data_IF_714098287689
#
_entry.id   IF_714098287689
#
_cell.length_a   1.000
_cell.length_b   1.000
_cell.length_c   1.000
_cell.angle_alpha   90.00
_cell.angle_beta   90.00
_cell.angle_gamma   90.00
#
_symmetry.space_group_name_H-M   'P 1'
#
loop_
_entity.id
_entity.type
_entity.pdbx_description
1 polymer ?
#
# COMPACT_ATOMS: atom_id res chain seq x y z
N UNK A 1 -10.18 2.14 -9.79
CA UNK A 1 -9.83 1.58 -9.08
C UNK A 1 -10.60 2.02 -7.59
N UNK A 2 -11.40 2.99 -7.69
CA UNK A 2 -12.49 3.24 -6.84
C UNK A 2 -13.60 2.25 -6.10
N UNK A 3 -14.14 1.46 -7.11
CA UNK A 3 -14.88 0.74 -6.94
C UNK A 3 -14.44 -0.41 -5.70
N UNK A 4 -12.80 -0.88 -5.94
CA UNK A 4 -12.41 -1.86 -5.04
C UNK A 4 -12.12 -1.27 -3.62
N UNK A 5 -12.05 0.28 -3.43
CA UNK A 5 -11.61 0.78 -2.17
C UNK A 5 -13.16 0.89 -1.45
N UNK A 6 -14.53 1.04 -2.68
CA UNK A 6 -15.73 1.23 -2.09
C UNK A 6 -16.45 -0.17 -1.74
N UNK A 7 -16.10 -1.36 -2.31
CA UNK A 7 -16.49 -2.19 -1.64
C UNK A 7 -15.65 -3.20 -0.54
N UNK A 8 -14.07 -2.70 -0.54
CA UNK A 8 -13.64 -2.58 0.08
C UNK A 8 -14.21 -2.13 1.89
N UNK A 9 -14.72 -0.71 1.58
CA UNK A 9 -15.57 -0.21 2.62
C UNK A 9 -16.36 -1.09 3.55
N UNK A 10 -17.02 -1.75 3.01
CA UNK A 10 -18.13 -2.15 2.96
C UNK A 10 -18.10 -3.65 3.44
N UNK A 11 -16.85 -4.22 2.94
CA UNK A 11 -16.46 -5.90 3.51
C UNK A 11 -16.68 -6.01 4.76
N UNK A 12 -17.02 -6.73 5.76
CA UNK A 12 -17.02 -6.97 6.82
C UNK A 12 -15.65 -8.06 7.52
N UNK A 13 -15.01 -8.81 6.91
CA UNK A 13 -14.08 -9.36 6.91
C UNK A 13 -12.93 -8.59 7.13
N UNK A 14 -11.97 -8.41 8.19
CA UNK A 14 -10.65 -7.88 8.65
C UNK A 14 -9.87 -8.19 7.84
N UNK A 15 -9.97 -9.86 7.33
CA UNK A 15 -8.42 -10.61 6.81
C UNK A 15 -8.45 -10.35 5.70
N UNK A 16 -9.87 -10.15 4.80
CA UNK A 16 -10.36 -9.83 3.25
C UNK A 16 -9.79 -8.53 2.86
N UNK A 17 -10.39 -7.35 3.85
CA UNK A 17 -9.51 -6.14 3.28
C UNK A 17 -8.26 -5.95 3.59
N UNK A 18 -7.24 -6.58 4.97
CA UNK A 18 -5.94 -6.53 4.79
C UNK A 18 -5.32 -7.21 3.57
N UNK A 19 -5.90 -8.05 3.21
CA UNK A 19 -5.27 -8.90 1.71
C UNK A 19 -5.16 -8.38 0.43
N UNK A 20 -6.59 -7.51 0.50
CA UNK A 20 -6.91 -6.57 -1.05
C UNK A 20 -6.38 -5.73 -0.85
N UNK A 21 -5.82 -4.48 0.05
CA UNK A 21 -4.96 -3.42 0.45
C UNK A 21 -3.29 -3.87 0.67
N UNK A 22 -3.34 -5.18 0.71
CA UNK A 22 -1.56 -5.43 0.31
C UNK A 22 -1.27 -5.82 -0.95
N UNK A 23 -2.80 -6.71 -1.84
CA UNK A 23 -2.79 -7.01 -2.92
C UNK A 23 -3.00 -5.37 -3.92
N UNK A 24 -3.62 -4.30 -3.70
CA UNK A 24 -3.53 -3.13 -4.46
C UNK A 24 -1.66 -2.48 -4.23
N UNK A 25 -1.27 -2.52 -2.65
CA UNK A 25 0.21 -2.15 -2.60
C UNK A 25 0.73 -2.43 -3.81
N UNK A 26 0.74 -4.02 -3.96
CA UNK A 26 2.02 -4.83 -4.15
C UNK A 26 1.87 -4.49 -6.26
N UNK A 27 0.72 -4.25 -6.52
CA UNK A 27 0.24 -4.09 -8.16
C UNK A 27 0.26 -2.32 -8.83
N UNK A 28 0.58 -1.35 -7.86
CA UNK A 28 -0.10 0.11 -8.20
C UNK A 28 2.12 0.27 -8.83
N UNK A 29 1.50 0.54 -10.39
CA UNK A 29 2.72 0.99 -10.79
C UNK A 29 2.56 2.52 -10.40
N UNK A 30 4.02 3.06 -9.99
CA UNK A 30 3.98 4.55 -9.15
C UNK A 30 4.39 4.77 -10.23
N UNK A 31 4.56 5.04 -11.23
CA UNK A 31 5.33 5.92 -12.56
C UNK A 31 4.09 6.50 -13.68
N UNK A 32 3.16 5.49 -13.24
CA UNK A 32 1.78 5.71 -13.76
C UNK A 32 1.04 6.80 -12.61
N UNK A 33 0.40 8.06 -13.33
CA UNK A 33 0.06 8.90 -12.67
C UNK A 33 -2.09 8.63 -12.31
N UNK A 34 -2.04 7.73 -12.95
CA UNK A 34 -3.45 7.63 -13.00
C UNK A 34 -3.59 6.17 -11.70
N UNK A 35 -2.60 5.86 -11.91
CA UNK A 35 -2.32 4.04 -10.84
C UNK A 35 -2.01 4.74 -9.78
N UNK A 36 -1.20 6.12 -9.14
CA UNK A 36 -1.22 6.79 -8.19
C UNK A 36 -2.72 7.01 -7.69
N UNK A 37 -3.18 7.80 -8.55
CA UNK A 37 -4.28 8.16 -7.88
C UNK A 37 -5.31 7.25 -7.76
N UNK A 38 -5.52 6.51 -8.44
CA UNK A 38 -6.70 5.21 -8.46
C UNK A 38 -6.20 4.36 -7.04
N UNK A 39 -4.93 4.00 -6.92
CA UNK A 39 -4.60 3.97 -5.37
C UNK A 39 -4.87 4.47 -4.19
N UNK A 40 -4.73 5.87 -4.57
CA UNK A 40 -4.70 6.95 -3.20
C UNK A 40 -6.47 6.90 -2.77
N UNK A 41 -7.46 6.91 -4.04
CA UNK A 41 -8.56 6.86 -3.93
C UNK A 41 -9.44 5.91 -2.84
N UNK A 42 -8.61 4.83 -3.85
CA UNK A 42 -9.20 3.53 -3.31
C UNK A 42 -8.94 3.41 -1.78
N UNK A 43 -7.76 3.72 -1.38
CA UNK A 43 -7.48 3.30 0.15
C UNK A 43 -8.32 4.75 1.11
N UNK A 44 -8.31 5.61 0.52
CA UNK A 44 -9.38 6.69 0.53
C UNK A 44 -10.72 6.28 1.48
N UNK A 45 -11.24 5.71 0.42
CA UNK A 45 -12.73 4.96 0.56
C UNK A 45 -12.71 3.52 1.43
N UNK A 46 -11.58 3.14 1.73
CA UNK A 46 -11.28 1.98 2.51
C UNK A 46 -11.74 2.31 3.77
N UNK A 47 -10.97 4.11 4.23
CA UNK A 47 -10.61 4.27 5.42
C UNK A 47 -12.28 4.26 6.24
N UNK A 48 -13.37 4.90 5.27
CA UNK A 48 -14.47 4.95 5.30
C UNK A 48 -14.86 3.76 6.42
N UNK A 49 -14.81 2.75 6.12
CA UNK A 49 -14.99 1.43 7.30
C UNK A 49 -14.00 0.81 8.03
N UNK A 50 -12.75 1.09 7.79
CA UNK A 50 -11.48 0.06 8.03
C UNK A 50 -10.21 1.18 8.78
N UNK A 51 -10.51 2.70 8.88
CA UNK A 51 -9.60 3.22 9.40
C UNK A 51 -8.47 2.89 9.90
N UNK A 52 -8.36 1.94 10.52
CA UNK A 52 -7.48 1.12 11.93
C UNK A 52 -6.46 0.48 11.03
N UNK A 53 -7.29 -0.05 10.61
CA UNK A 53 -6.61 -1.01 9.32
C UNK A 53 -5.85 -0.18 8.26
N UNK A 54 -6.52 0.30 7.68
CA UNK A 54 -5.67 1.30 6.61
C UNK A 54 -4.59 1.73 6.91
N UNK A 55 -4.39 2.82 8.81
CA UNK A 55 -3.48 2.94 9.12
C UNK A 55 -2.08 2.33 9.11
N UNK A 56 -2.51 1.19 9.60
CA UNK A 56 -1.34 0.07 10.17
C UNK A 56 -0.84 -0.25 8.75
N UNK A 57 -1.50 -0.21 7.82
CA UNK A 57 -0.87 -0.98 6.30
C UNK A 57 -0.51 -0.09 5.99
N UNK A 58 -0.72 1.46 5.78
CA UNK A 58 0.16 2.38 5.31
C UNK A 58 1.51 2.29 5.94
N UNK A 59 1.45 2.23 7.50
CA UNK A 59 2.55 2.20 8.47
C UNK A 59 3.81 1.23 7.57
N UNK A 60 3.23 -0.39 7.29
CA UNK A 60 3.40 -1.46 7.40
C UNK A 60 4.16 -0.60 6.33
N UNK A 61 3.56 -0.14 5.09
CA UNK A 61 4.06 0.11 3.84
C UNK A 61 4.97 1.03 3.39
N UNK A 62 5.12 2.29 4.41
CA UNK A 62 6.15 3.24 4.88
C UNK A 62 7.51 2.27 5.42
N UNK A 63 7.40 1.47 5.74
CA UNK A 63 8.56 0.66 6.49
C UNK A 63 9.29 -0.15 5.97
N UNK A 64 8.49 -0.53 4.89
CA UNK A 64 8.90 -1.54 4.22
C UNK A 64 9.70 -0.85 2.45
N UNK A 65 9.04 0.36 2.37
CA UNK A 65 9.50 1.20 1.07
C UNK A 65 10.92 1.78 1.79
N UNK A 66 11.24 2.09 3.50
CA UNK A 66 12.31 2.99 4.17
C UNK A 66 13.35 1.84 3.81
N UNK A 67 13.15 0.29 4.32
CA UNK A 67 13.97 -0.89 4.97
C UNK A 67 14.19 -1.42 3.08
N UNK A 68 13.58 -0.63 1.86
CA UNK A 68 14.69 -1.08 0.07
C UNK A 68 15.76 -0.14 0.62
N UNK A 69 15.16 1.11 1.08
CA UNK A 69 15.94 2.06 0.27
C UNK A 69 17.15 1.83 0.80
N UNK A 70 17.14 1.09 2.29
CA UNK A 70 18.55 1.27 2.80
C UNK A 70 19.07 0.09 2.33
N UNK A 71 19.10 -1.17 2.07
CA UNK A 71 19.64 -2.01 1.65
C UNK A 71 20.01 -1.86 -0.24
N UNK A 72 19.77 -1.11 -0.49
CA UNK A 72 20.40 -0.26 -1.53
C UNK A 72 22.00 0.52 -1.62
N UNK A 73 21.90 1.23 -0.52
CA UNK A 73 22.96 1.55 -0.06
C UNK A 73 24.23 0.95 0.33
N UNK A 74 23.61 0.16 1.53
CA UNK A 74 24.46 -1.47 1.74
C UNK A 74 24.89 -1.95 0.86
N UNK A 75 24.32 -1.92 -0.51
CA UNK A 75 24.96 -3.05 -1.95
C UNK A 75 26.14 -2.39 -2.27
N UNK A 76 25.80 -0.30 -2.75
CA UNK A 76 27.21 0.05 -3.23
C UNK A 76 28.07 0.10 -2.02
N UNK A 77 27.73 0.12 -0.94
CA UNK A 77 29.05 -0.05 -0.18
C UNK A 77 30.37 -1.31 -0.04
N UNK A 78 29.29 -2.22 -0.46
CA UNK A 78 29.52 -3.95 -0.68
C UNK A 78 30.05 -3.83 -2.46
N UNK A 79 29.88 -3.09 -3.32
CA UNK A 79 30.44 -3.03 -4.09
C UNK A 79 32.10 -2.14 -3.92
N UNK A 80 31.75 -1.58 -3.56
CA UNK A 80 33.18 -0.61 -3.59
C UNK A 80 34.46 -1.45 -2.21
N UNK A 81 34.32 -2.29 -1.44
CA UNK A 81 35.15 -3.11 -0.75
C UNK A 81 35.56 -4.80 -1.49
#
# INVERSE_FOLDING_TARGET
MICLGVTLSKVKSHTFVVDHLDLLFRNVVYASDSDRTGCAEAVGFCSQGHIDIVLTKLEDFAKREYAKKSVGIFNLLKVCV
#
